data_IF_026579346913
#
_entry.id   IF_026579346913
#
_cell.length_a   1.000
_cell.length_b   1.000
_cell.length_c   1.000
_cell.angle_alpha   90.00
_cell.angle_beta   90.00
_cell.angle_gamma   90.00
#
_symmetry.space_group_name_H-M   'P 1'
#
loop_
_entity.id
_entity.type
_entity.pdbx_description
1 polymer ?
#
# COMPACT_ATOMS: atom_id res chain seq x y z
N UNK A 1 15.86 -7.23 -8.70
CA UNK A 1 14.40 -7.44 -8.99
C UNK A 1 14.46 -8.57 -9.83
N UNK A 2 13.83 -9.85 -10.00
CA UNK A 2 13.78 -10.78 -10.58
C UNK A 2 13.14 -10.79 -11.99
N UNK A 3 13.26 -11.32 -13.19
CA UNK A 3 12.22 -11.27 -14.52
C UNK A 3 10.94 -11.55 -14.32
N UNK A 4 10.72 -12.27 -13.72
CA UNK A 4 9.13 -12.80 -13.38
C UNK A 4 8.43 -11.31 -12.49
N UNK A 5 8.92 -10.66 -12.00
CA UNK A 5 8.39 -9.09 -10.73
C UNK A 5 8.55 -8.15 -11.83
N UNK A 6 9.01 -8.06 -13.06
CA UNK A 6 9.57 -7.16 -13.67
C UNK A 6 7.92 -7.00 -15.13
N UNK A 7 7.75 -8.30 -15.56
CA UNK A 7 6.75 -8.83 -16.19
C UNK A 7 5.88 -8.34 -15.83
N UNK A 8 5.23 -8.99 -14.41
CA UNK A 8 3.88 -9.05 -13.72
C UNK A 8 4.07 -7.26 -13.36
N UNK A 9 4.51 -6.42 -12.97
CA UNK A 9 4.25 -5.02 -12.56
C UNK A 9 4.32 -4.53 -14.25
N UNK A 10 5.20 -4.69 -15.37
CA UNK A 10 4.28 -4.61 -16.42
C UNK A 10 3.47 -4.79 -17.29
N UNK A 11 2.23 -5.89 -16.88
CA UNK A 11 1.13 -5.94 -16.97
C UNK A 11 0.09 -5.22 -16.32
N UNK A 12 0.15 -5.37 -15.18
CA UNK A 12 -0.59 -4.76 -14.34
C UNK A 12 -0.55 -3.26 -14.53
N UNK A 13 0.95 -2.36 -14.81
CA UNK A 13 0.79 -1.56 -15.18
C UNK A 13 0.04 -1.10 -16.50
N UNK A 14 -0.22 -2.22 -17.51
CA UNK A 14 -1.79 -1.38 -18.46
C UNK A 14 -2.88 -1.41 -18.25
N UNK A 15 -3.57 -2.19 -17.04
CA UNK A 15 -4.66 -1.77 -16.81
C UNK A 15 -5.12 -1.11 -15.74
N UNK A 16 -4.32 -0.47 -14.80
CA UNK A 16 -4.23 0.73 -13.80
C UNK A 16 -4.10 1.41 -14.34
N UNK A 17 -5.07 3.13 -14.13
CA UNK A 17 -4.44 3.81 -14.36
C UNK A 17 -4.21 5.01 -13.05
N UNK A 18 -2.48 4.80 -13.62
CA UNK A 18 -1.83 5.30 -12.43
C UNK A 18 -2.22 6.79 -12.30
N UNK A 19 -3.00 7.82 -13.28
CA UNK A 19 -3.42 9.24 -12.98
C UNK A 19 -4.46 9.65 -11.29
N UNK A 20 -4.90 8.09 -11.76
CA UNK A 20 -6.10 8.44 -10.60
C UNK A 20 -5.89 7.42 -9.67
N UNK A 21 -5.10 6.63 -9.37
CA UNK A 21 -4.56 5.73 -8.42
C UNK A 21 -2.89 5.95 -8.20
N UNK A 22 -3.16 5.57 -6.71
CA UNK A 22 -1.69 5.59 -6.25
C UNK A 22 -1.14 3.84 -5.54
N UNK A 23 -0.34 2.99 -5.67
CA UNK A 23 0.30 2.03 -5.65
C UNK A 23 0.80 2.51 -4.01
N UNK A 24 0.29 2.10 -2.61
CA UNK A 24 1.36 2.53 -1.92
C UNK A 24 1.02 1.25 -0.31
N UNK A 25 2.14 1.58 0.56
CA UNK A 25 1.90 0.83 1.87
C UNK A 25 3.54 0.03 1.95
N UNK A 26 2.52 -1.14 2.32
CA UNK A 26 3.75 -2.02 2.92
C UNK A 26 4.59 -3.00 1.77
N UNK A 27 3.54 -3.07 0.69
CA UNK A 27 4.13 -3.97 -0.70
C UNK A 27 5.08 -3.06 -1.55
N UNK A 28 5.01 -1.50 -1.11
CA UNK A 28 5.94 -0.93 -1.99
C UNK A 28 7.37 -0.84 -1.51
N UNK A 29 7.10 -0.84 -0.18
CA UNK A 29 8.02 -1.17 1.05
C UNK A 29 8.83 -2.84 1.07
N UNK A 30 8.51 -3.27 -0.21
CA UNK A 30 8.72 -4.82 0.64
C UNK A 30 9.23 -5.19 -0.87
N UNK A 31 8.84 -4.42 -1.97
CA UNK A 31 9.54 -4.38 -3.00
C UNK A 31 11.01 -3.44 -3.41
N UNK A 32 10.77 -2.33 -2.58
CA UNK A 32 12.45 -1.50 -2.62
C UNK A 32 12.95 -2.34 -1.22
N UNK A 33 12.71 -2.94 -0.32
CA UNK A 33 14.16 -4.32 0.45
C UNK A 33 14.66 -5.12 -0.20
N UNK A 34 14.43 -5.34 -1.24
CA UNK A 34 14.51 -6.72 -2.24
C UNK A 34 14.91 -8.21 -1.42
N UNK A 35 13.34 -7.75 -0.56
CA UNK A 35 13.40 -9.67 -0.19
C UNK A 35 12.50 -9.84 -0.91
N UNK A 36 12.84 -11.62 -1.56
CA UNK A 36 11.95 -12.09 -2.48
C UNK A 36 10.58 -11.69 -2.34
N UNK A 37 10.16 -11.15 -3.76
CA UNK A 37 9.11 -10.50 -3.52
C UNK A 37 7.93 -12.39 -3.62
N UNK A 38 7.58 -12.48 -2.61
CA UNK A 38 7.01 -13.69 -2.46
C UNK A 38 5.44 -13.37 -3.10
N UNK A 39 5.60 -13.66 -4.47
CA UNK A 39 4.23 -14.21 -5.53
C UNK A 39 3.72 -15.14 -5.17
N UNK A 40 3.49 -15.62 -3.90
CA UNK A 40 2.24 -16.35 -3.54
C UNK A 40 1.11 -15.71 -2.26
N UNK A 41 1.45 -14.37 -1.86
CA UNK A 41 0.90 -14.31 -0.88
C UNK A 41 0.99 -12.57 -0.44
N UNK A 42 1.39 -11.77 -1.76
CA UNK A 42 1.35 -10.24 -2.03
C UNK A 42 -0.04 -9.85 -2.55
N UNK A 43 -0.56 -8.76 -1.58
CA UNK A 43 -1.48 -7.89 -2.01
C UNK A 43 -0.97 -6.72 -2.14
N UNK A 44 -1.59 -5.63 -3.02
CA UNK A 44 -1.36 -4.96 -3.84
C UNK A 44 -2.43 -3.48 -3.32
N UNK A 45 -2.08 -2.58 -2.48
CA UNK A 45 -3.32 -1.52 -2.53
C UNK A 45 -3.21 -0.24 -3.35
N UNK A 46 -4.11 0.11 -4.03
CA UNK A 46 -4.35 1.11 -5.22
C UNK A 46 -5.58 2.23 -4.09
N UNK A 47 -4.79 3.10 -3.76
CA UNK A 47 -5.43 4.00 -3.47
C UNK A 47 -6.29 5.05 -4.40
N UNK A 48 -7.21 5.43 -4.37
CA UNK A 48 -7.93 6.61 -4.96
C UNK A 48 -6.93 7.99 -5.11
N UNK A 49 -7.08 8.63 -5.87
CA UNK A 49 -6.22 10.11 -5.88
C UNK A 49 -6.51 10.94 -6.35
N UNK A 50 -8.06 11.25 -6.80
CA UNK A 50 -9.12 12.36 -7.52
C UNK A 50 -10.08 11.91 -7.75
N UNK A 51 -11.15 12.91 -7.72
CA UNK A 51 -12.41 13.15 -8.48
C UNK A 51 -13.69 12.09 -7.20
N UNK A 52 -14.51 11.69 -7.41
CA UNK A 52 -15.70 11.17 -7.53
C UNK A 52 -16.45 9.99 -7.20
N UNK A 53 -16.88 9.03 -6.39
CA UNK A 53 -17.23 8.00 -6.46
C UNK A 53 -18.09 7.12 -7.02
N UNK A 54 -18.15 7.57 -8.05
CA UNK A 54 -18.56 7.70 -9.62
C UNK A 54 -17.67 7.33 -10.60
N UNK A 55 -16.66 8.24 -10.86
CA UNK A 55 -15.44 8.17 -11.75
C UNK A 55 -14.49 7.01 -11.24
N UNK A 56 -14.30 6.65 -9.31
CA UNK A 56 -13.89 5.84 -8.88
C UNK A 56 -14.47 4.50 -9.44
N UNK A 57 -16.02 4.25 -9.53
CA UNK A 57 -16.32 2.62 -9.97
C UNK A 57 -16.09 2.78 -11.06
N UNK A 58 -16.14 3.89 -12.09
CA UNK A 58 -15.75 4.06 -13.62
C UNK A 58 -14.55 3.39 -14.60
N UNK A 59 -13.58 3.72 -13.13
CA UNK A 59 -12.05 3.55 -13.70
C UNK A 59 -11.97 1.60 -12.92
N UNK A 60 -12.55 1.53 -11.73
CA UNK A 60 -13.11 -0.46 -11.77
C UNK A 60 -13.14 -0.74 -12.59
N UNK A 61 -14.58 -0.39 -13.29
CA UNK A 61 -15.33 -0.95 -14.44
C UNK A 61 -14.38 -1.24 -16.04
N UNK A 62 -13.31 -0.08 -15.90
CA UNK A 62 -12.08 -0.21 -17.11
C UNK A 62 -11.40 -0.97 -16.62
N UNK A 63 -10.74 -1.09 -15.45
CA UNK A 63 -9.79 -2.70 -15.29
C UNK A 63 -10.32 -3.34 -15.14
N UNK A 64 -11.54 -4.08 -14.46
CA UNK A 64 -12.22 -5.42 -14.59
C UNK A 64 -12.33 -5.72 -16.53
N UNK A 65 -12.70 -4.88 -17.21
CA UNK A 65 -13.34 -5.29 -18.72
C UNK A 65 -11.46 -5.61 -19.49
N UNK A 66 -10.39 -5.06 -18.84
CA UNK A 66 -9.11 -5.04 -19.30
C UNK A 66 -8.22 -5.94 -18.33
N UNK A 67 -8.57 -6.77 -17.52
CA UNK A 67 -7.87 -7.73 -16.89
C UNK A 67 -8.95 -9.18 -16.85
N UNK A 68 -10.08 -9.21 -17.44
CA UNK A 68 -11.36 -9.70 -17.37
C UNK A 68 -10.91 -11.16 -16.91
N UNK A 69 -10.04 -11.88 -18.28
CA UNK A 69 -9.19 -13.07 -18.50
C UNK A 69 -8.70 -13.86 -17.01
N UNK A 70 -8.16 -12.47 -16.33
CA UNK A 70 -7.34 -12.67 -14.88
C UNK A 70 -8.27 -12.94 -14.02
N UNK A 71 -9.20 -12.48 -13.65
CA UNK A 71 -9.76 -12.26 -12.75
C UNK A 71 -10.40 -13.71 -12.20
N UNK A 72 -10.08 -13.78 -10.74
CA UNK A 72 -10.80 -15.32 -10.70
C UNK A 72 -11.65 -15.29 -8.97
N UNK A 73 -11.33 -13.87 -8.82
CA UNK A 73 -12.55 -13.57 -7.35
C UNK A 73 -12.75 -12.26 -7.53
N UNK A 74 -13.77 -11.39 -6.83
CA UNK A 74 -14.05 -10.07 -6.34
C UNK A 74 -14.76 -9.89 -5.37
N UNK A 75 -14.23 -9.45 -4.59
CA UNK A 75 -15.23 -8.88 -3.18
C UNK A 75 -15.20 -7.29 -3.13
N UNK A 76 -16.20 -7.42 -2.63
CA UNK A 76 -16.38 -5.23 -2.03
C UNK A 76 -16.52 -5.73 -0.62
N UNK A 77 -16.03 -5.28 0.00
CA UNK A 77 -16.03 -4.46 1.62
C UNK A 77 -16.58 -2.70 1.55
N UNK A 78 -17.66 -2.88 2.58
CA UNK A 78 -18.06 -1.75 2.98
C UNK A 78 -18.23 -0.58 1.85
N UNK A 79 -18.67 -1.01 0.66
CA UNK A 79 -18.73 -0.31 -0.34
C UNK A 79 -17.38 1.01 -0.49
N UNK A 80 -16.57 0.59 0.12
CA UNK A 80 -14.78 1.71 0.11
C UNK A 80 -13.89 0.52 -0.24
N UNK A 81 -13.76 -0.61 -0.44
CA UNK A 81 -12.76 -1.47 -0.58
C UNK A 81 -13.39 -2.44 -1.88
N UNK A 82 -12.52 -2.47 -2.72
CA UNK A 82 -13.08 -3.60 -3.89
C UNK A 82 -11.34 -4.43 -4.36
N UNK A 83 -11.28 -5.59 -3.51
CA UNK A 83 -10.85 -6.25 -4.25
C UNK A 83 -10.77 -7.27 -4.86
N UNK A 84 -10.07 -7.70 -6.30
CA UNK A 84 -9.98 -8.49 -7.41
C UNK A 84 -8.56 -9.30 -6.73
N UNK A 85 -8.69 -10.96 -7.12
CA UNK A 85 -7.69 -12.00 -7.10
C UNK A 85 -7.25 -12.47 -8.39
N UNK A 86 -6.32 -11.79 -9.07
CA UNK A 86 -5.73 -12.53 -10.00
C UNK A 86 -4.86 -13.85 -10.10
N UNK A 87 -5.19 -14.58 -11.20
CA UNK A 87 -4.81 -15.22 -11.86
C UNK A 87 -3.60 -14.82 -13.02
N UNK A 88 -2.09 -15.89 -13.15
CA UNK A 88 -2.10 -15.07 -14.19
C UNK A 88 -1.12 -16.97 -14.93
N UNK A 89 -1.03 -17.81 -13.97
CA UNK A 89 -0.39 -19.21 -15.25
C UNK A 89 -0.78 -20.30 -14.01
N UNK A 90 -1.95 -20.06 -13.18
CA UNK A 90 -2.35 -20.99 -12.20
C UNK A 90 -1.87 -21.52 -10.58
N UNK A 91 -0.57 -21.08 -10.88
CA UNK A 91 -0.08 -20.95 -9.60
C UNK A 91 0.22 -19.56 -8.92
N UNK A 92 0.43 -18.82 -9.74
CA UNK A 92 0.80 -17.58 -9.05
C UNK A 92 -0.85 -16.57 -9.30
N UNK A 93 -0.76 -15.88 -7.81
CA UNK A 93 -2.08 -15.34 -7.45
C UNK A 93 -1.53 -13.62 -6.79
N UNK A 94 -2.01 -13.09 -7.35
CA UNK A 94 -2.13 -11.36 -6.90
C UNK A 94 -3.29 -11.03 -6.10
N UNK A 95 -3.33 -10.41 -4.98
CA UNK A 95 -4.32 -9.73 -4.32
C UNK A 95 -4.35 -8.32 -5.00
N UNK A 96 -5.08 -7.77 -5.85
CA UNK A 96 -5.59 -6.40 -5.70
C UNK A 96 -6.59 -5.30 -5.38
N UNK A 97 -6.26 -4.97 -4.41
CA UNK A 97 -7.22 -3.53 -3.26
C UNK A 97 -7.60 -2.38 -4.13
N UNK A 98 -8.34 -1.67 -4.43
CA UNK A 98 -8.90 -0.44 -5.03
C UNK A 98 -9.59 0.31 -3.51
N UNK A 99 -9.18 1.17 -2.87
CA UNK A 99 -9.41 1.66 -1.95
C UNK A 99 -9.97 3.06 -1.99
N UNK A 100 -11.17 3.62 -1.79
CA UNK A 100 -11.70 4.78 -1.74
C UNK A 100 -11.73 5.15 -0.26
N UNK A 101 -10.68 6.09 -0.15
CA UNK A 101 -10.64 6.53 1.26
C UNK A 101 -11.56 8.21 1.14
N UNK A 102 -11.15 8.87 0.31
CA UNK A 102 -12.43 10.42 0.40
C UNK A 102 -12.01 10.37 -0.52
N UNK A 103 -13.31 11.67 -1.51
CA UNK A 103 -13.83 12.66 -2.94
C UNK A 103 -12.86 13.33 -2.42
N UNK A 104 -11.81 13.06 -3.71
CA UNK A 104 -10.63 14.63 -3.78
C UNK A 104 -9.90 14.53 -3.22
N UNK A 105 -9.02 13.56 -1.96
CA UNK A 105 -7.96 12.71 -1.85
C UNK A 105 -6.73 13.55 -2.77
N UNK A 106 -5.78 13.64 -1.96
CA UNK A 106 -4.37 13.65 -2.93
C UNK A 106 -3.53 13.25 -2.36
N UNK A 107 -2.10 12.79 -3.47
CA UNK A 107 -1.04 12.26 -2.66
C UNK A 107 -0.50 12.57 -0.95
N UNK A 108 -0.21 13.44 -0.89
CA UNK A 108 -0.02 13.34 0.25
C UNK A 108 -0.58 12.62 1.40
N UNK A 109 -2.12 13.48 1.38
CA UNK A 109 -3.39 12.53 2.35
C UNK A 109 -3.69 10.99 2.72
N UNK A 110 -3.17 10.76 1.39
CA UNK A 110 -3.20 9.18 0.98
C UNK A 110 -1.77 8.57 1.52
N UNK A 111 -0.32 9.03 1.46
CA UNK A 111 0.92 8.92 2.29
C UNK A 111 0.36 8.53 3.69
N UNK A 112 0.26 10.31 4.57
CA UNK A 112 -0.64 10.57 5.73
C UNK A 112 -1.19 9.51 6.33
N UNK A 113 -2.44 8.67 5.23
CA UNK A 113 -2.95 8.05 6.33
C UNK A 113 -2.88 6.80 6.65
N UNK A 114 -1.54 5.95 6.16
CA UNK A 114 -0.87 5.35 7.01
C UNK A 114 -0.13 5.40 8.27
N UNK A 115 -0.46 4.82 9.39
CA UNK A 115 -0.12 4.73 11.09
C UNK A 115 1.51 4.50 11.19
N UNK A 116 2.03 4.13 9.85
CA UNK A 116 3.80 3.67 10.38
C UNK A 116 4.63 4.51 9.69
N UNK A 117 4.95 5.53 9.39
CA UNK A 117 5.83 6.12 8.82
C UNK A 117 6.99 5.72 7.79
N UNK A 118 7.48 3.96 8.12
CA UNK A 118 8.01 3.34 7.16
C UNK A 118 7.14 2.60 6.20
N UNK A 119 5.94 2.74 6.00
CA UNK A 119 5.22 2.59 4.67
C UNK A 119 4.37 3.76 3.92
N UNK A 120 5.07 5.14 4.51
CA UNK A 120 4.45 6.14 3.99
C UNK A 120 4.99 5.88 2.24
N UNK A 121 5.08 5.21 1.82
CA UNK A 121 5.87 5.36 0.17
C UNK A 121 4.71 4.76 -0.70
N UNK A 122 4.78 5.44 -1.69
CA UNK A 122 3.51 4.88 -2.93
C UNK A 122 4.72 5.27 -4.68
N UNK A 123 3.27 4.73 -5.56
CA UNK A 123 4.15 4.56 -6.71
C UNK A 123 2.83 5.08 -7.71
N UNK A 124 3.11 6.09 -8.53
CA UNK A 124 2.35 7.25 -9.19
C UNK A 124 2.55 5.93 -11.06
N UNK A 125 3.20 4.94 -11.02
CA UNK A 125 3.11 4.35 -12.00
C UNK A 125 4.30 4.69 -12.91
N UNK A 126 5.24 6.09 -12.66
CA UNK A 126 6.19 6.74 -13.34
C UNK A 126 7.54 6.51 -12.06
N UNK A 127 7.00 7.18 -10.94
CA UNK A 127 8.50 7.24 -9.64
C UNK A 127 7.76 6.98 -8.13
N UNK A 128 8.62 6.55 -7.51
CA UNK A 128 8.37 6.74 -6.25
C UNK A 128 7.94 7.87 -5.45
N UNK A 129 7.60 8.02 -4.78
CA UNK A 129 6.59 9.23 -4.04
C UNK A 129 6.81 8.97 -2.22
N UNK A 130 7.48 9.81 -1.81
CA UNK A 130 7.11 9.28 -0.01
C UNK A 130 7.25 10.34 1.01
N UNK A 131 6.93 10.26 2.17
CA UNK A 131 7.22 11.53 3.15
C UNK A 131 8.33 11.77 3.54
N UNK A 132 8.65 12.91 4.64
CA UNK A 132 10.15 13.03 4.95
C UNK A 132 9.85 11.93 6.21
N UNK A 133 9.10 11.98 6.92
CA UNK A 133 9.26 10.79 7.95
C UNK A 133 9.77 9.22 6.67
N UNK A 134 9.04 8.76 5.88
CA UNK A 134 9.36 7.45 5.18
C UNK A 134 10.99 7.78 5.00
N UNK A 135 11.34 8.72 4.63
CA UNK A 135 12.95 8.75 4.19
C UNK A 135 13.91 8.88 5.69
N UNK A 136 13.37 9.75 6.42
CA UNK A 136 14.02 9.26 8.12
C UNK A 136 14.24 7.68 8.08
N UNK A 137 12.75 7.24 8.24
CA UNK A 137 12.70 5.61 8.80
C UNK A 137 13.51 4.62 8.49
N UNK A 138 13.67 5.24 6.57
CA UNK A 138 14.95 4.11 5.65
C UNK A 138 16.43 4.35 6.45
N UNK A 139 16.66 5.64 6.82
CA UNK A 139 17.84 6.25 6.49
C UNK A 139 18.47 5.62 7.92
N UNK A 140 17.80 5.69 9.16
CA UNK A 140 17.89 5.39 10.56
C UNK A 140 17.41 3.78 10.93
N UNK A 141 16.87 3.19 9.87
CA UNK A 141 16.27 1.51 10.02
C UNK A 141 15.35 1.80 11.40
N UNK A 142 14.50 2.82 11.39
CA UNK A 142 13.63 3.15 12.77
C UNK A 142 12.00 3.17 12.04
N UNK A 143 11.32 2.84 12.95
CA UNK A 143 10.23 3.45 12.44
C UNK A 143 9.12 3.78 13.62
N UNK A 144 8.01 4.50 13.24
CA UNK A 144 7.28 5.06 14.31
C UNK A 144 6.11 5.04 13.85
N UNK A 145 5.05 4.46 15.02
CA UNK A 145 3.84 4.19 14.86
C UNK A 145 2.79 5.13 15.37
N UNK A 146 2.20 5.99 14.87
CA UNK A 146 1.77 7.19 15.44
C UNK A 146 0.45 6.64 15.95
N UNK A 147 -0.23 5.32 16.11
CA UNK A 147 -1.20 5.04 16.45
C UNK A 147 -0.99 4.71 17.84
N UNK A 148 -0.33 3.70 18.06
CA UNK A 148 0.44 3.55 19.46
C UNK A 148 1.12 4.34 20.60
N UNK A 149 0.96 5.20 19.88
CA UNK A 149 1.41 6.82 20.81
C UNK A 149 0.60 7.23 21.29
N UNK A 150 -0.57 7.67 20.59
CA UNK A 150 -1.51 8.47 20.84
C UNK A 150 -2.91 7.30 21.55
N UNK A 151 -3.38 5.88 21.76
CA UNK A 151 -3.73 5.19 22.70
C UNK A 151 -3.47 3.34 22.40
N UNK A 152 -2.87 3.80 23.97
CA UNK A 152 -2.06 2.32 24.47
C UNK A 152 -3.33 1.25 24.66
N UNK A 153 -4.69 1.46 24.31
CA UNK A 153 -5.95 0.63 24.13
C UNK A 153 -5.81 -0.21 23.36
N UNK A 154 -4.91 0.05 21.93
CA UNK A 154 -4.62 -0.76 20.30
C UNK A 154 -3.78 -1.45 20.29
N UNK A 155 -2.97 -1.20 21.07
CA UNK A 155 -1.81 -1.97 21.58
C UNK A 155 -1.98 -3.69 20.59
N UNK A 156 -3.06 -4.22 21.19
CA UNK A 156 -2.89 -5.93 20.25
C UNK A 156 -3.56 -5.85 18.94
N UNK A 157 -3.72 -4.45 18.27
CA UNK A 157 -3.82 -4.58 16.75
C UNK A 157 -2.75 -4.18 15.57
N UNK A 158 -2.35 -3.01 16.43
CA UNK A 158 -1.08 -3.00 15.82
C UNK A 158 0.50 -3.30 16.14
N UNK A 159 0.44 -4.01 17.18
CA UNK A 159 1.98 -4.84 17.39
C UNK A 159 2.11 -5.45 16.67
N UNK A 160 0.70 -6.92 15.58
CA UNK A 160 1.70 -7.75 15.06
C UNK A 160 1.91 -6.29 13.66
N UNK A 161 1.58 -5.74 13.31
CA UNK A 161 2.33 -5.08 12.37
C UNK A 161 3.59 -4.13 12.47
N UNK A 162 3.93 -3.51 13.61
CA UNK A 162 4.82 -3.62 14.62
C UNK A 162 6.30 -4.39 13.95
N UNK A 163 6.11 -6.05 14.82
CA UNK A 163 6.80 -6.94 14.96
C UNK A 163 6.99 -7.10 13.03
N UNK A 164 6.08 -7.18 12.60
CA UNK A 164 6.43 -7.22 11.41
C UNK A 164 7.59 -6.38 10.51
N UNK A 165 7.32 -5.46 11.18
CA UNK A 165 8.55 -4.65 10.05
C UNK A 165 10.13 -4.34 11.20
N UNK A 166 9.72 -4.76 12.38
CA UNK A 166 11.02 -5.45 13.31
C UNK A 166 11.70 -6.16 12.86
N UNK A 167 11.01 -7.36 12.30
CA UNK A 167 11.66 -8.80 11.75
C UNK A 167 11.84 -8.69 10.13
N UNK A 168 11.93 -6.76 9.52
CA UNK A 168 12.54 -6.53 8.02
C UNK A 168 13.55 -5.90 9.11
N UNK A 169 14.06 -5.50 10.56
CA UNK A 169 15.24 -5.13 10.51
C UNK A 169 15.52 -3.67 10.37
N UNK A 170 13.66 -2.78 11.05
CA UNK A 170 13.74 -1.73 11.36
C UNK A 170 13.45 -1.35 13.01
N UNK A 171 13.72 -0.97 13.74
CA UNK A 171 13.58 -0.57 15.11
C UNK A 171 12.82 0.19 15.65
N UNK A 172 11.26 -0.34 16.21
CA UNK A 172 10.85 0.73 16.55
C UNK A 172 11.24 1.69 17.63
N UNK A 173 10.44 2.85 17.42
CA UNK A 173 10.97 4.07 18.23
C UNK A 173 9.68 4.87 18.57
N UNK A 174 9.30 4.21 20.20
CA UNK A 174 8.14 5.28 21.22
C UNK A 174 8.49 6.74 21.01
N UNK A 175 8.19 7.49 20.28
CA UNK A 175 7.44 9.18 20.29
C UNK A 175 7.85 9.41 21.68
N UNK A 176 8.41 10.57 22.37
CA UNK A 176 8.25 11.25 23.37
C UNK A 176 8.05 12.43 23.10
N UNK A 177 6.77 12.64 23.81
CA UNK A 177 5.93 13.78 23.57
C UNK A 177 7.46 15.06 23.29
N UNK A 178 6.65 16.35 22.99
CA UNK A 178 7.66 17.43 22.64
C UNK A 178 7.72 18.44 24.52
N UNK A 179 6.26 17.93 25.02
CA UNK A 179 6.15 18.52 26.07
C UNK A 179 6.89 17.77 27.29
N UNK A 180 7.80 16.69 27.27
CA UNK A 180 8.40 15.53 27.86
C UNK A 180 9.96 16.22 27.86
N UNK A 181 10.51 17.01 26.45
CA UNK A 181 11.77 17.85 26.09
C UNK A 181 11.80 18.95 26.85
N UNK A 182 11.68 19.22 28.08
CA UNK A 182 12.01 20.49 29.41
C UNK A 182 13.26 20.33 30.16
#
# INVERSE_FOLDING_TARGET
MNLNTRFFFGLIKKWINFSCFLLAGGSVLTSLLINDVDTTSQDLDFFWIGGSWLEFCSQIDRFRRRSQANIIAETNFNNKVIEFVLCFDHERKIRLQFIFGRPNCNVSFVLNTFDIDVVQVGYNGSKLISTLGFHQAIATRTFISYKLTHDINDVGLYIDRCFKYNLRGFTWLCPVDFDDII
#
